data_IF_920459241331
#
_entry.id   IF_920459241331
#
_cell.length_a   1.000
_cell.length_b   1.000
_cell.length_c   1.000
_cell.angle_alpha   90.00
_cell.angle_beta   90.00
_cell.angle_gamma   90.00
#
_symmetry.space_group_name_H-M   'P 1'
#
loop_
_entity.id
_entity.type
_entity.pdbx_description
1 polymer ?
#
# COMPACT_ATOMS: atom_id res chain seq x y z
N UNK A 1 -15.50 7.55 -21.92
CA UNK A 1 -14.96 8.66 -22.61
C UNK A 1 -13.79 9.10 -23.07
N UNK A 2 -12.46 8.91 -22.51
CA UNK A 2 -11.15 8.73 -23.02
C UNK A 2 -11.22 7.56 -24.04
N UNK A 3 -11.86 6.51 -24.09
CA UNK A 3 -11.54 5.29 -25.32
C UNK A 3 -12.76 5.93 -26.32
N UNK A 4 -13.95 6.33 -26.48
CA UNK A 4 -14.69 6.77 -27.42
C UNK A 4 -14.18 7.91 -28.31
N UNK A 5 -13.53 8.51 -27.89
CA UNK A 5 -12.86 9.84 -28.93
C UNK A 5 -12.14 9.37 -29.89
N UNK A 6 -11.56 8.21 -29.97
CA UNK A 6 -10.80 7.41 -31.50
C UNK A 6 -11.75 7.35 -32.29
N UNK A 7 -13.06 6.76 -31.73
CA UNK A 7 -14.04 6.20 -32.46
C UNK A 7 -14.76 6.97 -33.39
N UNK A 8 -15.14 8.44 -32.42
CA UNK A 8 -15.66 9.54 -33.06
C UNK A 8 -15.26 9.75 -34.20
N UNK A 9 -13.69 10.58 -33.90
CA UNK A 9 -12.91 11.10 -34.53
C UNK A 9 -12.91 10.01 -36.14
N UNK A 10 -12.60 9.05 -35.66
CA UNK A 10 -12.26 8.09 -37.36
C UNK A 10 -13.65 8.30 -38.32
N UNK A 11 -15.13 8.20 -37.23
CA UNK A 11 -16.34 8.41 -37.78
C UNK A 11 -16.57 9.82 -38.85
N UNK A 12 -15.83 10.73 -37.96
CA UNK A 12 -15.99 12.40 -38.89
C UNK A 12 -15.04 11.94 -39.65
N UNK A 13 -13.82 11.53 -40.15
CA UNK A 13 -13.15 11.29 -41.12
C UNK A 13 -13.93 10.35 -42.52
N UNK A 14 -14.54 9.63 -42.02
CA UNK A 14 -15.15 8.80 -43.04
C UNK A 14 -16.51 9.48 -43.40
N UNK A 15 -17.06 10.39 -42.61
CA UNK A 15 -18.06 11.49 -43.36
C UNK A 15 -17.94 12.66 -42.84
N UNK A 16 -17.13 13.53 -43.24
CA UNK A 16 -17.16 15.33 -43.09
C UNK A 16 -18.35 15.72 -43.17
N UNK A 17 -18.38 16.35 -41.73
CA UNK A 17 -19.19 17.18 -41.94
C UNK A 17 -20.50 16.85 -41.43
N UNK A 18 -20.66 15.53 -40.70
CA UNK A 18 -21.38 14.89 -39.78
C UNK A 18 -21.61 16.00 -38.57
N UNK A 19 -23.14 16.67 -38.77
CA UNK A 19 -23.70 17.44 -37.24
C UNK A 19 -23.42 16.26 -36.16
N UNK A 20 -23.86 15.26 -36.08
CA UNK A 20 -24.19 14.37 -34.76
C UNK A 20 -22.80 13.80 -34.22
N UNK A 21 -22.11 13.67 -35.09
CA UNK A 21 -20.24 13.24 -34.71
C UNK A 21 -19.50 14.08 -34.65
N UNK A 22 -19.80 15.56 -34.98
CA UNK A 22 -18.95 16.87 -34.45
C UNK A 22 -19.71 17.13 -33.07
N UNK A 23 -21.00 16.84 -32.55
CA UNK A 23 -21.49 17.44 -31.39
C UNK A 23 -20.88 16.18 -30.30
N UNK A 24 -20.92 14.88 -30.77
CA UNK A 24 -20.23 13.67 -29.97
C UNK A 24 -18.73 13.99 -30.07
N UNK A 25 -17.99 14.14 -30.93
CA UNK A 25 -16.56 15.19 -30.43
C UNK A 25 -16.39 16.25 -29.63
N UNK A 26 -17.89 17.29 -29.68
CA UNK A 26 -17.19 18.56 -29.44
C UNK A 26 -17.72 18.15 -27.17
N UNK A 27 -18.45 16.94 -27.45
CA UNK A 27 -19.16 16.81 -26.26
C UNK A 27 -18.01 15.66 -25.11
N UNK A 28 -17.22 14.75 -26.14
CA UNK A 28 -16.16 14.59 -25.83
C UNK A 28 -14.97 15.25 -25.12
N UNK A 29 -14.17 16.23 -25.82
CA UNK A 29 -13.81 17.32 -25.49
C UNK A 29 -13.96 18.86 -24.99
N UNK A 30 -15.38 18.52 -24.29
CA UNK A 30 -15.64 19.78 -23.05
C UNK A 30 -15.19 18.81 -21.82
N UNK A 31 -15.83 17.39 -21.98
CA UNK A 31 -15.33 16.53 -20.52
C UNK A 31 -14.13 16.34 -20.44
N UNK A 32 -12.96 16.70 -21.39
CA UNK A 32 -11.70 16.52 -21.46
C UNK A 32 -11.03 17.98 -21.47
N UNK A 33 -11.78 19.08 -21.48
CA UNK A 33 -11.45 20.20 -21.58
C UNK A 33 -11.45 21.10 -20.58
N UNK A 34 -12.60 20.46 -19.57
CA UNK A 34 -13.30 21.90 -18.53
C UNK A 34 -11.77 21.16 -17.28
N UNK A 35 -11.69 22.18 -16.86
CA UNK A 35 -10.26 22.49 -15.45
C UNK A 35 -11.11 22.10 -14.57
N UNK A 36 -11.19 21.62 -14.15
CA UNK A 36 -11.87 21.20 -12.68
C UNK A 36 -12.20 22.64 -11.97
N UNK A 37 -13.96 22.55 -12.52
CA UNK A 37 -14.67 23.45 -11.64
C UNK A 37 -14.55 22.76 -10.34
N UNK A 38 -14.61 23.45 -9.26
CA UNK A 38 -14.33 23.20 -7.60
C UNK A 38 -15.29 21.96 -7.71
N UNK A 39 -15.09 20.65 -7.93
CA UNK A 39 -16.01 19.67 -7.65
C UNK A 39 -16.40 19.98 -6.06
N UNK A 40 -17.26 20.02 -6.16
CA UNK A 40 -18.27 19.76 -4.43
C UNK A 40 -17.26 18.73 -3.46
N UNK A 41 -16.26 18.98 -2.82
CA UNK A 41 -15.66 17.82 -1.83
C UNK A 41 -16.74 16.83 -1.32
N UNK A 42 -16.45 15.52 -1.76
CA UNK A 42 -17.07 14.38 -1.42
C UNK A 42 -17.15 14.16 0.65
N UNK A 43 -15.85 14.66 0.83
CA UNK A 43 -15.94 14.35 2.11
C UNK A 43 -16.33 15.88 2.97
N UNK A 44 -17.62 15.95 3.37
CA UNK A 44 -17.99 16.95 4.63
C UNK A 44 -16.74 17.79 5.48
N UNK A 45 -16.51 18.87 5.57
CA UNK A 45 -15.87 19.36 6.96
C UNK A 45 -15.80 18.70 7.79
N UNK A 46 -17.06 18.24 8.66
CA UNK A 46 -17.24 17.67 9.72
C UNK A 46 -17.03 16.29 9.60
N UNK A 47 -16.79 15.48 8.82
CA UNK A 47 -16.10 14.01 8.39
C UNK A 47 -14.40 14.41 8.59
N UNK A 48 -14.15 15.42 7.85
CA UNK A 48 -12.66 16.25 7.78
C UNK A 48 -12.06 15.74 9.18
N UNK A 49 -12.89 17.08 10.19
CA UNK A 49 -12.71 16.61 12.03
C UNK A 49 -12.51 15.87 12.68
N UNK A 50 -13.56 14.73 11.80
CA UNK A 50 -13.60 13.11 12.95
C UNK A 50 -12.29 12.54 12.15
N UNK A 51 -12.01 12.23 11.38
CA UNK A 51 -10.28 11.98 10.68
C UNK A 51 -9.77 12.23 11.63
N UNK A 52 -9.70 13.80 11.21
CA UNK A 52 -8.61 14.23 12.37
C UNK A 52 -8.42 14.11 13.74
N UNK A 53 -9.83 13.80 13.95
CA UNK A 53 -9.62 13.20 15.57
C UNK A 53 -9.03 12.13 16.01
N UNK A 54 -9.33 11.16 15.11
CA UNK A 54 -8.92 9.95 15.24
C UNK A 54 -7.37 9.88 15.19
N UNK A 55 -6.64 10.85 14.55
CA UNK A 55 -4.89 11.15 14.56
C UNK A 55 -4.97 11.73 15.53
N UNK A 56 -4.34 10.56 17.23
CA UNK A 56 -4.09 11.29 18.25
C UNK A 56 -2.18 12.12 18.45
N UNK A 57 -1.18 11.94 17.17
CA UNK A 57 0.07 12.00 17.07
C UNK A 57 1.06 11.00 17.17
N UNK A 58 0.32 9.63 17.75
CA UNK A 58 1.38 8.57 18.48
C UNK A 58 0.95 7.33 18.14
N UNK A 59 -0.70 6.84 17.92
CA UNK A 59 -0.97 5.46 18.16
C UNK A 59 -1.99 5.74 17.42
N UNK A 60 -2.58 7.06 16.61
CA UNK A 60 -3.60 6.98 16.19
C UNK A 60 -4.30 5.60 15.90
N UNK A 61 -5.65 6.12 16.10
CA UNK A 61 -6.89 4.93 15.84
C UNK A 61 -7.31 4.73 14.15
N UNK A 62 -6.41 4.00 13.40
CA UNK A 62 -6.01 4.09 11.90
C UNK A 62 -7.50 2.66 11.49
N UNK A 63 -7.52 2.22 12.13
CA UNK A 63 -8.67 1.24 11.90
C UNK A 63 -9.76 1.61 12.44
N UNK A 64 -10.39 2.59 12.70
CA UNK A 64 -11.44 3.24 13.44
C UNK A 64 -11.78 4.24 12.23
N UNK A 65 -9.97 5.04 12.40
CA UNK A 65 -10.48 6.29 10.79
C UNK A 65 -11.15 5.18 9.36
N UNK A 66 -10.40 4.36 9.07
CA UNK A 66 -10.57 3.37 8.02
C UNK A 66 -11.93 3.27 7.36
N UNK A 67 -12.58 2.46 9.31
CA UNK A 67 -14.02 1.95 9.60
C UNK A 67 -14.71 3.46 8.97
N UNK A 68 -14.59 4.15 9.83
CA UNK A 68 -15.60 5.37 9.80
C UNK A 68 -15.79 6.02 7.81
N UNK A 69 -14.60 5.70 7.56
CA UNK A 69 -14.07 6.56 5.75
C UNK A 69 -15.03 5.64 4.66
N UNK A 70 -14.59 4.15 5.07
CA UNK A 70 -15.40 3.13 4.25
C UNK A 70 -17.01 3.42 4.72
N UNK A 71 -17.89 3.34 6.34
CA UNK A 71 -18.70 3.67 6.10
C UNK A 71 -19.20 4.72 5.56
N UNK A 72 -18.59 6.00 5.62
CA UNK A 72 -18.75 7.45 4.91
C UNK A 72 -19.23 7.45 3.44
N UNK A 73 -17.93 6.21 2.60
CA UNK A 73 -18.60 6.14 1.34
C UNK A 73 -19.64 5.47 1.14
N UNK A 74 -19.76 4.18 1.38
CA UNK A 74 -20.84 3.41 1.25
C UNK A 74 -22.42 3.81 1.71
N UNK A 75 -22.20 4.74 2.94
CA UNK A 75 -23.53 5.39 3.39
C UNK A 75 -23.63 6.98 1.90
N UNK A 76 -23.14 7.23 1.62
CA UNK A 76 -23.01 8.40 0.44
C UNK A 76 -23.42 7.79 -0.79
N UNK A 77 -22.86 6.47 -1.11
CA UNK A 77 -23.60 5.91 -2.45
C UNK A 77 -24.69 5.05 -2.13
N UNK A 78 -25.26 4.73 -0.63
CA UNK A 78 -26.38 4.19 -1.18
C UNK A 78 -27.52 5.40 -0.91
N UNK A 79 -27.18 6.78 -0.39
CA UNK A 79 -28.06 8.29 -0.71
C UNK A 79 -27.95 8.81 -2.08
N UNK A 80 -27.01 8.05 -2.79
CA UNK A 80 -26.69 9.02 -4.08
C UNK A 80 -26.13 10.39 -3.88
N UNK A 81 -25.48 9.89 -3.11
CA UNK A 81 -24.56 11.65 -2.82
C UNK A 81 -23.59 11.68 -3.83
N UNK A 82 -22.65 10.84 -4.08
CA UNK A 82 -21.80 10.45 -5.11
C UNK A 82 -21.52 8.79 -5.40
N UNK A 83 -21.18 8.81 -6.73
CA UNK A 83 -20.64 7.16 -7.11
C UNK A 83 -19.61 6.82 -6.90
N UNK A 84 -19.49 5.24 -6.90
CA UNK A 84 -18.49 4.57 -6.99
C UNK A 84 -16.81 5.59 -7.45
N UNK A 85 -17.12 5.63 -8.71
CA UNK A 85 -16.36 5.58 -9.54
C UNK A 85 -15.92 7.47 -8.90
N UNK A 86 -16.80 8.16 -8.69
CA UNK A 86 -16.84 9.27 -7.92
C UNK A 86 -15.64 9.12 -6.77
N UNK A 87 -16.04 8.41 -6.05
CA UNK A 87 -15.43 8.23 -4.72
C UNK A 87 -13.75 7.87 -4.40
N UNK A 88 -13.73 6.81 -5.79
CA UNK A 88 -12.49 6.92 -5.90
C UNK A 88 -11.27 7.82 -6.62
N UNK A 89 -11.90 8.34 -7.55
CA UNK A 89 -11.23 9.50 -8.32
C UNK A 89 -11.18 10.57 -7.50
N UNK A 90 -11.87 10.29 -6.43
CA UNK A 90 -11.55 11.75 -4.71
C UNK A 90 -10.37 11.87 -4.90
N UNK A 91 -9.38 12.92 -4.51
CA UNK A 91 -8.29 13.25 -3.60
C UNK A 91 -8.20 13.14 -1.95
N UNK A 92 -9.64 13.95 -1.83
CA UNK A 92 -9.05 13.77 0.01
C UNK A 92 -9.59 12.42 0.35
N UNK A 93 -10.44 11.85 -0.53
CA UNK A 93 -11.06 10.51 -0.23
C UNK A 93 -9.45 9.51 -0.13
N UNK A 94 -8.81 9.43 -1.37
CA UNK A 94 -8.00 8.54 -1.18
C UNK A 94 -6.75 8.87 -0.53
N UNK A 95 -6.35 10.33 -0.22
CA UNK A 95 -5.62 11.10 0.99
C UNK A 95 -5.60 9.93 2.41
N UNK A 96 -6.87 10.25 2.75
CA UNK A 96 -6.99 9.61 3.88
C UNK A 96 -7.33 8.37 4.07
N UNK A 97 -7.64 7.63 2.92
CA UNK A 97 -7.62 6.15 2.75
C UNK A 97 -6.01 6.11 2.93
N UNK A 98 -5.28 6.56 2.60
CA UNK A 98 -4.11 5.73 1.74
C UNK A 98 -3.21 5.90 3.46
N UNK A 99 -3.90 7.29 4.14
CA UNK A 99 -3.12 7.60 5.93
C UNK A 99 -3.53 6.68 6.32
N UNK A 100 -4.99 6.34 6.55
CA UNK A 100 -5.42 5.05 7.67
C UNK A 100 -4.95 3.79 7.13
N UNK A 101 -4.67 3.13 5.67
CA UNK A 101 -4.43 2.09 5.26
C UNK A 101 -2.84 1.76 5.50
N UNK A 102 -1.95 2.74 5.35
CA UNK A 102 -0.45 2.80 5.08
C UNK A 102 0.00 2.79 7.08
N UNK A 103 -0.36 3.56 7.37
CA UNK A 103 -0.02 3.35 9.20
C UNK A 103 -0.71 1.97 10.17
N UNK A 104 -1.41 0.97 9.18
CA UNK A 104 -1.76 -0.06 9.80
C UNK A 104 -0.71 -1.11 10.09
N UNK A 105 0.37 -0.90 8.96
CA UNK A 105 1.47 -1.55 9.29
C UNK A 105 1.13 -2.90 8.76
N UNK A 106 0.26 -3.49 8.03
CA UNK A 106 -0.05 -4.67 7.30
C UNK A 106 0.19 -4.65 6.37
N UNK A 107 0.75 -5.34 5.23
CA UNK A 107 0.71 -5.91 3.96
C UNK A 107 -0.93 -5.43 3.60
N UNK A 108 -1.96 -5.92 3.60
CA UNK A 108 -3.07 -6.07 3.36
C UNK A 108 -3.78 -4.39 2.91
N UNK A 109 -3.25 -3.60 4.12
CA UNK A 109 -3.90 -2.20 3.90
C UNK A 109 -2.43 -1.58 2.89
N UNK A 110 -1.61 -2.06 2.45
CA UNK A 110 -0.77 -1.44 1.73
C UNK A 110 -0.56 -1.79 0.56
N UNK A 111 -1.79 -3.13 0.17
CA UNK A 111 -2.28 -3.68 -1.16
C UNK A 111 -3.37 -2.28 -1.15
N UNK A 112 -4.12 -2.50 -0.46
CA UNK A 112 -5.64 -2.06 -0.53
C UNK A 112 -5.20 -0.18 -1.65
N UNK A 113 -4.24 0.65 -0.66
CA UNK A 113 -3.80 1.65 -1.06
C UNK A 113 -3.23 1.74 -2.41
N UNK A 114 -2.44 0.72 -2.50
CA UNK A 114 -2.33 0.45 -4.27
C UNK A 114 -3.30 0.19 -4.69
N UNK A 115 -4.13 -0.32 -4.87
CA UNK A 115 -5.52 -0.95 -5.73
C UNK A 115 -6.29 0.65 -5.52
N UNK A 116 -5.96 1.65 -4.40
CA UNK A 116 -7.54 2.56 -4.46
C UNK A 116 -7.06 3.74 -5.07
N UNK A 117 -5.09 4.32 -5.00
CA UNK A 117 -5.02 5.71 -5.18
C UNK A 117 -4.74 5.79 -6.57
N UNK A 118 -4.44 4.86 -7.49
CA UNK A 118 -4.38 5.50 -9.30
C UNK A 118 -5.72 5.78 -9.91
N UNK A 119 -7.06 5.99 -9.30
CA UNK A 119 -7.66 6.38 -9.69
C UNK A 119 -7.92 8.14 -9.50
N UNK A 120 -7.59 8.48 -8.46
CA UNK A 120 -7.66 9.93 -8.14
C UNK A 120 -6.02 10.29 -8.53
N UNK A 121 -5.19 9.70 -9.22
CA UNK A 121 -4.09 9.89 -9.75
C UNK A 121 -4.09 11.69 -10.95
N UNK A 122 -5.28 11.71 -11.62
CA UNK A 122 -5.83 12.55 -12.62
C UNK A 122 -5.89 13.72 -11.93
N UNK A 123 -6.10 14.26 -10.62
CA UNK A 123 -6.51 14.88 -9.54
C UNK A 123 -5.18 15.67 -8.68
N UNK A 124 -4.22 14.15 -8.70
CA UNK A 124 -2.93 14.60 -7.64
C UNK A 124 -1.79 16.07 -8.18
N UNK A 125 -2.43 16.41 -9.61
CA UNK A 125 -1.19 17.30 -9.66
C UNK A 125 -0.60 18.71 -8.43
N UNK A 126 0.70 18.62 -8.10
CA UNK A 126 1.21 19.67 -7.08
C UNK A 126 0.68 18.85 -5.68
N UNK A 127 0.41 17.36 -5.70
CA UNK A 127 0.11 16.79 -4.66
C UNK A 127 1.14 16.11 -4.03
N UNK A 128 2.47 16.18 -3.53
CA UNK A 128 3.97 15.20 -2.85
C UNK A 128 3.07 14.17 -2.05
N UNK A 129 2.16 14.75 -0.96
CA UNK A 129 1.91 13.62 0.30
C UNK A 129 0.99 12.64 -1.08
N UNK A 130 0.20 12.61 -2.15
CA UNK A 130 -0.43 11.77 -2.62
C UNK A 130 0.43 10.58 -3.48
N UNK A 131 1.90 10.96 -3.99
CA UNK A 131 2.87 10.18 -4.63
C UNK A 131 3.77 9.84 -3.72
N UNK A 132 3.59 10.48 -2.30
CA UNK A 132 4.02 9.53 -1.25
C UNK A 132 3.90 8.42 -0.75
N UNK A 133 2.21 8.78 -0.58
CA UNK A 133 1.51 7.86 0.22
C UNK A 133 1.43 6.41 -0.70
N UNK A 134 1.05 6.65 -2.00
CA UNK A 134 1.40 5.77 -3.21
C UNK A 134 2.92 4.84 -3.20
N UNK A 135 3.64 5.48 -3.17
CA UNK A 135 5.11 5.21 -3.11
C UNK A 135 5.21 3.90 -2.41
N UNK A 136 5.22 4.65 -0.77
CA UNK A 136 4.96 3.37 0.57
C UNK A 136 4.22 2.28 -0.16
N UNK A 137 2.75 2.55 -0.14
CA UNK A 137 2.33 1.55 -0.94
C UNK A 137 2.52 0.32 -1.75
N UNK A 138 3.00 1.18 -2.76
CA UNK A 138 4.13 0.32 -4.04
C UNK A 138 5.12 -0.69 -3.33
N UNK A 139 6.08 0.29 -2.42
CA UNK A 139 7.41 -0.32 -1.73
C UNK A 139 6.83 -1.23 -1.15
N UNK A 140 5.75 -1.45 -0.13
CA UNK A 140 5.68 -2.43 1.17
C UNK A 140 4.58 -3.79 0.26
N UNK A 141 4.49 -3.62 -1.41
CA UNK A 141 3.58 -4.34 -2.16
C UNK A 141 5.10 -5.14 -3.09
N UNK A 142 6.42 -4.93 -2.75
CA UNK A 142 7.31 -5.28 -3.96
C UNK A 142 7.32 -4.48 -5.07
N UNK A 143 6.58 -3.70 -5.47
CA UNK A 143 6.68 -2.99 -6.78
C UNK A 143 7.77 -1.51 -6.70
N UNK A 144 9.08 -2.14 -6.70
CA UNK A 144 10.23 -0.92 -6.32
C UNK A 144 10.50 0.17 -7.27
N UNK A 145 10.26 -0.24 -8.30
CA UNK A 145 10.42 0.52 -9.80
C UNK A 145 9.46 1.24 -9.94
N UNK A 146 8.16 0.77 -9.72
CA UNK A 146 6.84 1.55 -9.36
C UNK A 146 6.82 2.71 -8.29
N UNK A 147 7.44 2.26 -7.45
CA UNK A 147 7.60 3.26 -6.30
C UNK A 147 8.52 4.52 -6.48
N UNK A 148 9.43 4.23 -6.95
CA UNK A 148 10.73 4.96 -7.56
C UNK A 148 10.08 5.97 -8.42
N UNK A 149 9.08 5.42 -9.42
CA UNK A 149 8.93 6.30 -10.49
C UNK A 149 7.46 7.22 -9.73
N UNK A 150 7.40 6.57 -8.84
CA UNK A 150 6.02 7.66 -7.98
C UNK A 150 6.08 8.79 -7.10
N UNK A 151 7.30 8.44 -6.88
CA UNK A 151 8.32 9.62 -5.74
C UNK A 151 8.68 10.13 -6.21
N UNK A 152 9.64 10.06 -7.72
CA UNK A 152 10.33 11.24 -8.25
C UNK A 152 9.36 11.87 -8.43
N UNK A 153 8.35 11.49 -9.37
CA UNK A 153 7.30 12.70 -9.71
C UNK A 153 6.70 13.17 -8.81
N UNK A 154 6.59 12.75 -7.30
CA UNK A 154 6.23 13.72 -6.15
C UNK A 154 7.09 14.40 -5.71
N UNK A 155 8.15 14.43 -5.90
CA UNK A 155 9.63 15.26 -5.66
C UNK A 155 9.52 16.45 -6.55
N UNK A 156 8.73 16.03 -7.89
CA UNK A 156 8.96 17.16 -8.92
C UNK A 156 7.46 17.97 -8.80
N UNK A 157 6.21 17.33 -8.78
CA UNK A 157 5.14 17.44 -8.51
C UNK A 157 5.15 19.19 -7.12
N UNK A 158 5.62 18.38 -5.74
CA UNK A 158 5.55 19.30 -4.78
C UNK A 158 6.87 19.07 -3.98
N UNK A 159 8.23 20.22 -4.42
CA UNK A 159 9.37 19.98 -3.99
C UNK A 159 9.63 20.50 -2.54
N UNK A 160 9.00 21.02 -1.72
CA UNK A 160 9.30 21.20 -0.31
C UNK A 160 8.15 20.13 0.35
N UNK A 161 7.72 19.26 -0.21
CA UNK A 161 6.97 18.02 0.49
C UNK A 161 8.18 17.16 1.00
N UNK A 162 8.62 17.27 2.28
CA UNK A 162 9.54 16.78 3.08
C UNK A 162 9.47 14.95 3.00
N UNK A 163 8.67 14.60 3.30
CA UNK A 163 8.66 12.83 3.02
C UNK A 163 8.48 11.92 1.36
N UNK A 164 8.55 13.26 0.45
CA UNK A 164 8.95 12.51 -0.64
C UNK A 164 10.18 12.28 -0.43
N UNK A 165 11.28 12.79 -0.03
CA UNK A 165 12.89 12.67 -0.08
C UNK A 165 13.14 11.33 0.84
N UNK A 166 12.55 11.34 1.83
CA UNK A 166 12.91 10.06 2.59
C UNK A 166 12.60 9.07 2.04
N UNK A 167 11.59 8.44 1.16
CA UNK A 167 11.34 7.25 0.16
C UNK A 167 12.21 7.49 -1.07
N UNK A 168 12.17 8.20 -1.32
CA UNK A 168 13.22 8.56 -2.75
C UNK A 168 14.65 8.39 -1.69
N UNK A 169 15.26 8.66 -0.93
CA UNK A 169 16.64 8.05 -0.38
C UNK A 169 16.52 6.41 -0.24
N UNK A 170 15.87 6.22 0.87
CA UNK A 170 15.11 4.67 0.90
C UNK A 170 15.38 3.60 -0.99
N UNK A 171 15.01 4.25 -1.73
CA UNK A 171 14.71 4.00 -2.86
C UNK A 171 16.03 3.75 -3.99
N UNK A 172 16.25 4.89 -3.91
CA UNK A 172 17.66 5.28 -4.39
C UNK A 172 18.27 4.53 -3.70
N UNK A 173 18.87 4.37 -2.86
CA UNK A 173 19.75 3.23 -2.21
C UNK A 173 19.75 1.70 -2.12
N UNK A 174 18.40 1.33 -2.80
CA UNK A 174 18.34 0.41 -2.81
C UNK A 174 18.56 -0.37 -3.93
N UNK A 175 18.28 1.21 -5.35
CA UNK A 175 18.67 0.32 -6.54
C UNK A 175 20.26 1.05 -6.67
N UNK A 176 21.13 1.59 -5.31
CA UNK A 176 22.47 1.34 -5.64
C UNK A 176 22.68 2.97 -6.09
N UNK A 177 22.26 3.68 -6.35
CA UNK A 177 22.01 4.91 -5.96
C UNK A 177 22.37 5.31 -5.15
N UNK A 178 23.88 5.61 -4.42
CA UNK A 178 23.67 6.07 -2.73
C UNK A 178 24.20 7.81 -2.93
N UNK A 179 24.88 8.01 -3.71
CA UNK A 179 25.03 9.04 -3.54
C UNK A 179 23.62 10.21 -3.77
N UNK A 180 23.00 10.31 -4.64
CA UNK A 180 21.41 9.84 -4.67
C UNK A 180 20.13 10.29 -3.70
N UNK A 181 20.46 9.13 -3.49
CA UNK A 181 19.73 9.07 -1.98
C UNK A 181 20.60 9.72 -0.64
N UNK A 182 21.70 10.33 -0.89
CA UNK A 182 22.03 11.06 0.20
C UNK A 182 21.55 12.41 -0.02
N UNK A 183 21.76 13.00 -1.00
CA UNK A 183 20.91 14.29 -1.88
C UNK A 183 20.18 14.14 -1.27
N UNK A 184 19.20 13.30 -1.79
CA UNK A 184 17.74 13.35 -1.08
C UNK A 184 17.59 13.81 0.51
N UNK A 185 18.27 13.15 1.09
CA UNK A 185 18.34 12.87 3.15
C UNK A 185 18.94 14.51 2.74
N UNK A 186 19.73 15.14 2.45
CA UNK A 186 20.18 16.36 2.48
C UNK A 186 18.56 17.43 2.02
N UNK A 187 18.44 17.25 0.75
CA UNK A 187 17.12 17.98 0.65
C UNK A 187 16.03 18.23 1.93
N UNK A 188 15.59 16.84 1.93
CA UNK A 188 14.51 16.64 3.20
C UNK A 188 14.85 17.37 5.02
N UNK A 189 16.25 17.05 5.05
CA UNK A 189 17.10 17.65 6.57
C UNK A 189 16.99 19.16 6.19
N UNK A 190 16.98 20.02 4.72
CA UNK A 190 16.71 21.53 4.42
C UNK A 190 15.52 22.12 5.05
N UNK A 191 14.31 21.06 4.68
CA UNK A 191 12.51 21.27 4.73
C UNK A 191 13.14 21.05 6.40
N UNK A 192 13.23 19.79 6.92
CA UNK A 192 12.90 19.46 8.42
C UNK A 192 14.01 19.11 9.22
N UNK A 193 14.76 20.47 9.46
CA UNK A 193 16.21 20.06 10.52
C UNK A 193 16.05 19.26 11.53
N UNK A 194 17.18 18.62 11.82
CA UNK A 194 17.09 17.88 12.78
C UNK A 194 15.99 16.48 13.05
N UNK A 195 15.15 16.02 12.10
CA UNK A 195 14.18 15.23 11.98
C UNK A 195 15.33 13.88 12.19
N UNK A 196 14.79 12.74 12.87
CA UNK A 196 14.49 11.60 13.42
C UNK A 196 15.44 10.41 11.89
N UNK A 197 14.26 10.74 11.61
CA UNK A 197 14.37 10.06 10.56
C UNK A 197 14.77 10.12 9.11
N UNK A 198 15.51 11.19 8.91
CA UNK A 198 16.22 11.27 8.09
C UNK A 198 17.70 11.14 8.31
N UNK A 199 17.42 11.79 9.99
CA UNK A 199 18.97 11.34 10.30
C UNK A 199 19.57 10.05 10.53
N UNK A 200 18.42 9.08 10.38
CA UNK A 200 18.82 7.72 10.92
C UNK A 200 18.78 7.25 9.69
N UNK A 201 17.97 7.47 8.54
CA UNK A 201 18.13 7.00 7.28
C UNK A 201 20.03 7.51 6.50
N UNK A 202 20.16 8.72 7.00
CA UNK A 202 21.59 9.07 6.68
C UNK A 202 22.58 8.10 6.87
N UNK A 203 22.30 7.65 8.33
CA UNK A 203 23.48 6.57 8.67
C UNK A 203 23.41 5.32 8.29
N UNK A 204 22.08 4.84 7.90
CA UNK A 204 21.80 3.47 7.13
C UNK A 204 22.41 3.41 6.14
N UNK A 205 21.96 4.23 5.02
CA UNK A 205 22.89 4.55 4.00
C UNK A 205 23.84 4.02 3.72
N UNK A 206 24.53 5.16 4.73
CA UNK A 206 26.41 5.04 4.95
C UNK A 206 26.54 3.81 5.21
N UNK A 207 26.17 2.95 5.98
CA UNK A 207 26.36 1.60 6.60
C UNK A 207 26.21 0.56 5.37
N UNK A 208 25.08 1.25 4.25
CA UNK A 208 24.64 -0.34 3.33
C UNK A 208 23.62 -0.67 4.01
N UNK A 209 22.80 -0.25 4.55
CA UNK A 209 21.21 -1.10 4.90
C UNK A 209 20.37 -1.29 3.68
N UNK A 210 20.03 -2.15 3.68
CA UNK A 210 19.05 -2.77 2.87
C UNK A 210 17.56 -1.94 3.02
N UNK A 211 16.68 -1.96 1.87
CA UNK A 211 15.47 -1.29 2.14
C UNK A 211 14.70 -1.62 3.03
N UNK A 212 15.10 -3.08 3.32
CA UNK A 212 14.12 -3.63 4.76
C UNK A 212 14.70 -3.34 6.04
N UNK A 213 15.88 -3.07 6.11
CA UNK A 213 16.56 -2.25 7.52
C UNK A 213 16.80 -1.08 7.46
N UNK A 214 15.95 0.10 6.73
CA UNK A 214 16.11 1.09 6.16
C UNK A 214 14.16 1.38 6.36
N UNK A 215 13.62 0.46 6.61
CA UNK A 215 12.14 0.43 6.88
C UNK A 215 11.77 0.09 7.78
N UNK A 216 12.44 -0.78 9.16
CA UNK A 216 12.94 -1.63 10.28
C UNK A 216 12.42 -0.22 11.70
N UNK A 217 11.83 0.93 11.73
CA UNK A 217 11.89 2.06 12.49
C UNK A 217 10.15 2.42 12.55
N UNK A 218 10.05 2.60 14.05
CA UNK A 218 9.25 3.51 14.23
C UNK A 218 9.16 5.25 14.58
N UNK A 219 7.62 5.64 13.98
CA UNK A 219 8.07 7.25 14.15
C UNK A 219 8.34 7.80 15.07
N UNK A 220 7.63 7.46 16.24
CA UNK A 220 8.26 7.98 17.71
C UNK A 220 9.90 7.78 18.01
N UNK A 221 10.86 8.73 18.33
CA UNK A 221 11.98 8.00 18.33
C UNK A 221 12.46 7.47 19.55
N UNK A 222 11.71 7.54 20.36
CA UNK A 222 11.99 6.49 21.63
C UNK A 222 11.26 5.44 21.93
N UNK A 223 10.31 5.01 20.68
CA UNK A 223 9.91 3.50 20.85
C UNK A 223 11.02 2.90 19.39
N UNK A 224 11.42 3.63 18.87
CA UNK A 224 12.04 3.25 17.89
C UNK A 224 13.62 3.22 18.47
N UNK A 225 13.89 3.53 19.44
CA UNK A 225 15.46 3.15 20.02
C UNK A 225 15.07 1.94 20.91
N UNK A 226 14.21 1.70 21.64
CA UNK A 226 13.56 0.60 22.32
C UNK A 226 13.69 -0.64 20.74
N UNK A 227 13.34 -0.23 19.75
CA UNK A 227 12.88 -1.39 18.81
C UNK A 227 14.22 -2.11 18.47
N UNK A 228 15.38 -0.98 18.22
CA UNK A 228 16.48 -1.11 17.78
C UNK A 228 17.51 -1.76 18.74
N UNK A 229 17.53 -1.13 19.90
CA UNK A 229 18.10 -2.20 21.13
C UNK A 229 18.00 -3.52 21.57
N UNK A 230 16.61 -3.75 21.35
CA UNK A 230 15.80 -5.18 21.49
C UNK A 230 16.56 -6.12 20.69
N UNK A 231 16.88 -7.24 21.39
CA UNK A 231 16.97 -8.20 20.88
C UNK A 231 16.50 -9.09 20.31
N UNK A 232 16.29 -10.08 18.85
CA UNK A 232 15.16 -10.69 18.03
C UNK A 232 14.30 -11.46 18.99
N UNK A 233 14.63 -11.34 20.38
CA UNK A 233 14.29 -12.30 21.19
C UNK A 233 13.34 -11.97 22.61
N UNK A 234 13.92 -10.83 22.97
CA UNK A 234 12.95 -9.75 23.45
C UNK A 234 11.67 -9.17 23.42
N UNK A 235 11.33 -9.70 24.52
CA UNK A 235 9.40 -9.36 24.44
C UNK A 235 9.18 -7.41 25.35
N UNK A 236 9.23 -6.94 24.27
CA UNK A 236 8.48 -5.61 24.06
C UNK A 236 7.31 -4.94 24.87
N UNK A 237 6.43 -6.50 25.09
CA UNK A 237 5.40 -5.76 26.31
C UNK A 237 4.15 -5.32 25.86
N UNK A 238 3.98 -4.37 26.46
CA UNK A 238 2.76 -3.73 26.67
C UNK A 238 3.37 -1.97 26.51
N UNK A 239 2.61 -1.35 25.41
CA UNK A 239 2.81 0.16 25.25
C UNK A 239 1.55 1.16 25.38
N UNK A 240 1.27 1.39 26.18
CA UNK A 240 0.14 2.35 26.51
C UNK A 240 -1.17 1.54 25.78
N UNK A 241 -1.14 0.22 26.38
CA UNK A 241 -2.43 -0.46 26.20
C UNK A 241 -2.46 -1.06 24.91
N UNK A 242 -1.10 -0.83 23.59
CA UNK A 242 -0.98 -1.83 22.80
C UNK A 242 0.14 -2.43 22.93
N UNK A 243 -0.20 -3.94 22.12
CA UNK A 243 0.44 -5.37 22.30
C UNK A 243 1.88 -4.92 21.23
N UNK A 244 3.12 -4.45 21.85
CA UNK A 244 4.14 -3.96 21.13
C UNK A 244 5.04 -5.12 20.10
N UNK A 245 4.90 -6.02 20.92
CA UNK A 245 4.75 -7.60 19.96
C UNK A 245 4.78 -8.11 19.20
N UNK A 246 3.21 -7.82 19.13
CA UNK A 246 2.20 -8.21 18.09
C UNK A 246 2.55 -7.20 16.75
N UNK A 247 2.74 -5.34 17.43
CA UNK A 247 3.01 -4.62 16.29
C UNK A 247 4.33 -4.62 15.49
N UNK A 248 5.39 -5.12 16.39
CA UNK A 248 6.58 -5.93 15.83
C UNK A 248 6.71 -6.84 14.37
N UNK A 249 6.03 -7.75 14.94
CA UNK A 249 5.25 -8.62 14.64
C UNK A 249 4.92 -8.17 12.52
N UNK A 250 3.99 -7.54 12.86
CA UNK A 250 3.16 -6.94 12.07
C UNK A 250 3.87 -6.19 10.74
N UNK A 251 4.76 -5.32 11.34
CA UNK A 251 6.26 -4.46 10.64
C UNK A 251 6.30 -5.42 9.79
N UNK A 252 7.66 -6.45 10.87
CA UNK A 252 8.77 -7.63 10.02
C UNK A 252 7.78 -8.20 8.92
N UNK A 253 6.31 -8.39 9.22
CA UNK A 253 5.80 -9.22 7.64
C UNK A 253 5.26 -8.46 6.66
N UNK A 254 5.23 -7.14 7.06
CA UNK A 254 5.00 -6.18 6.08
C UNK A 254 6.10 -5.81 5.14
N UNK A 255 7.23 -5.54 5.74
CA UNK A 255 8.55 -5.61 5.52
C UNK A 255 9.13 -6.94 4.43
N UNK A 256 9.02 -7.80 5.02
CA UNK A 256 9.09 -9.18 4.15
C UNK A 256 8.41 -9.16 3.10
N UNK A 257 7.65 -8.08 2.69
CA UNK A 257 6.35 -8.39 1.53
C UNK A 257 7.35 -7.39 0.06
N UNK A 258 8.52 -6.46 0.46
CA UNK A 258 9.20 -5.87 0.15
C UNK A 258 10.38 -5.90 -1.43
N UNK A 259 11.22 -7.35 -0.45
CA UNK A 259 11.78 -8.20 -1.90
C UNK A 259 11.92 -9.09 -1.96
N UNK A 260 12.28 -9.77 -3.28
CA UNK A 260 12.22 -11.59 -3.05
C UNK A 260 13.43 -12.03 -2.95
N UNK A 261 12.76 -13.53 -2.05
CA UNK A 261 14.01 -14.45 -1.75
C UNK A 261 13.45 -15.70 -3.11
N UNK A 262 14.47 -15.19 -3.95
CA UNK A 262 14.39 -17.05 -4.89
C UNK A 262 14.89 -18.05 -4.29
N UNK A 263 15.33 -18.14 -3.61
CA UNK A 263 15.74 -19.61 -3.02
C UNK A 263 14.50 -19.88 -2.04
N UNK A 264 14.27 -19.30 -1.47
CA UNK A 264 13.35 -19.44 -0.31
C UNK A 264 11.60 -19.37 -0.82
N UNK A 265 11.48 -18.87 -2.20
CA UNK A 265 10.62 -18.92 -2.89
C UNK A 265 10.48 -20.80 -3.73
N UNK A 266 11.41 -20.43 -4.38
CA UNK A 266 12.05 -22.38 -4.81
C UNK A 266 11.61 -23.29 -4.09
N UNK A 267 12.20 -23.11 -2.44
CA UNK A 267 11.78 -24.00 -1.39
C UNK A 267 10.11 -23.75 -1.42
N UNK A 268 9.37 -23.44 -0.92
CA UNK A 268 7.78 -23.36 -1.48
C UNK A 268 7.40 -24.26 -2.08
N UNK A 269 7.73 -23.68 -3.54
CA UNK A 269 7.24 -24.32 -4.39
C UNK A 269 7.43 -25.85 -4.49
N UNK A 270 8.99 -26.30 -4.58
CA UNK A 270 9.05 -27.69 -3.86
C UNK A 270 8.28 -28.14 -3.00
N UNK A 271 8.39 -27.62 -2.10
CA UNK A 271 7.02 -28.19 -0.85
C UNK A 271 5.37 -28.07 -1.00
N UNK A 272 4.64 -27.38 -1.21
CA UNK A 272 3.55 -27.21 -1.60
C UNK A 272 3.10 -27.16 -2.66
N UNK A 273 4.05 -27.22 -4.30
CA UNK A 273 3.93 -27.80 -5.33
C UNK A 273 2.05 -27.01 -5.52
N UNK A 274 2.03 -26.06 -6.31
CA UNK A 274 0.87 -25.05 -6.37
C UNK A 274 1.07 -24.94 -8.44
N UNK A 275 -0.26 -25.73 -7.91
CA UNK A 275 -0.52 -25.79 -9.99
C UNK A 275 -0.43 -24.25 -10.54
N UNK A 276 1.09 -23.86 -11.29
CA UNK A 276 1.05 -22.83 -12.13
C UNK A 276 -0.43 -21.94 -12.40
N UNK A 277 -1.70 -22.66 -12.89
CA UNK A 277 -2.57 -22.48 -13.52
C UNK A 277 -3.62 -21.82 -12.56
N UNK A 278 -3.62 -21.99 -11.22
CA UNK A 278 -4.60 -21.48 -10.14
C UNK A 278 -3.85 -21.01 -9.17
N UNK A 279 -2.40 -21.11 -9.45
CA UNK A 279 -1.65 -20.13 -8.22
C UNK A 279 -1.59 -18.41 -8.20
N UNK A 280 -2.76 -17.99 -7.46
CA UNK A 280 -2.21 -16.72 -7.48
C UNK A 280 -1.18 -16.28 -6.71
N UNK A 281 -0.36 -15.04 -7.27
CA UNK A 281 0.74 -14.65 -6.83
C UNK A 281 0.56 -13.59 -5.56
N UNK A 282 -0.29 -12.55 -6.11
CA UNK A 282 -0.59 -11.65 -5.08
C UNK A 282 -1.27 -10.41 -4.65
N UNK A 283 -2.78 -11.16 -5.41
CA UNK A 283 -4.01 -10.26 -5.15
C UNK A 283 -5.20 -11.01 -4.42
N UNK A 284 -4.78 -10.64 -2.85
CA UNK A 284 -4.16 -9.83 -2.09
C UNK A 284 -3.66 -10.54 -1.55
N UNK A 285 -3.45 -12.08 -2.18
CA UNK A 285 -2.74 -13.19 -1.07
C UNK A 285 -2.40 -13.84 -2.16
N UNK A 286 -1.09 -14.59 -1.89
CA UNK A 286 -0.46 -15.62 -2.27
C UNK A 286 -1.85 -17.09 -1.84
N UNK A 287 -2.19 -17.74 -3.03
CA UNK A 287 -3.78 -18.17 -3.00
C UNK A 287 -3.62 -19.39 -4.27
N UNK A 288 -3.85 -20.71 -3.46
CA UNK A 288 -4.04 -22.00 -4.69
C UNK A 288 -4.83 -22.81 -3.77
N UNK A 289 -5.19 -23.48 -4.96
CA UNK A 289 -6.09 -24.93 -4.56
C UNK A 289 -5.79 -25.92 -3.81
N UNK A 290 -5.70 -26.50 -3.28
CA UNK A 290 -4.42 -28.16 -2.37
C UNK A 290 -5.68 -28.73 -2.10
N UNK A 291 -5.28 -30.32 -2.28
CA UNK A 291 -6.07 -30.79 -2.02
C UNK A 291 -5.57 -32.01 -0.80
N UNK A 292 -6.35 -31.62 0.46
CA UNK A 292 -6.04 -33.01 1.81
C UNK A 292 -7.05 -34.03 1.72
N UNK A 293 -6.44 -35.09 1.38
CA UNK A 293 -7.22 -36.41 2.12
C UNK A 293 -8.28 -36.43 1.44
N UNK A 294 -8.37 -36.15 -0.14
CA UNK A 294 -9.25 -35.83 -1.39
C UNK A 294 -10.28 -34.83 -0.97
N UNK A 295 -10.19 -33.95 -0.13
CA UNK A 295 -10.78 -32.86 0.00
C UNK A 295 -10.56 -31.42 -0.40
N UNK A 296 -11.11 -30.66 -1.70
CA UNK A 296 -10.37 -29.52 -2.17
C UNK A 296 -10.25 -28.46 -1.34
N UNK A 297 -9.37 -27.68 -0.69
CA UNK A 297 -9.27 -26.26 0.35
C UNK A 297 -8.36 -25.40 -0.97
N UNK A 298 -8.90 -24.02 -0.06
CA UNK A 298 -7.82 -23.03 -0.85
C UNK A 298 -6.94 -22.63 0.47
N UNK A 299 -6.07 -23.00 -0.11
CA UNK A 299 -4.71 -22.10 0.68
C UNK A 299 -4.40 -20.91 0.51
N UNK A 300 -4.63 -19.96 1.56
CA UNK A 300 -4.10 -18.66 1.63
C UNK A 300 -3.59 -18.56 2.70
N UNK A 301 -1.74 -17.69 1.96
CA UNK A 301 -1.23 -16.69 2.50
C UNK A 301 -0.92 -15.28 2.88
N UNK A 302 -1.42 -14.80 4.08
CA UNK A 302 -2.08 -13.29 4.02
C UNK A 302 -0.21 -12.29 3.45
N UNK A 303 0.03 -12.63 2.52
CA UNK A 303 1.11 -11.73 1.98
C UNK A 303 1.14 -11.93 0.93
N UNK A 304 1.47 -10.96 -0.07
CA UNK A 304 2.66 -11.57 -1.46
C UNK A 304 3.61 -12.29 -1.74
N UNK A 305 4.24 -12.79 -2.94
CA UNK A 305 4.99 -13.73 -3.20
C UNK A 305 6.49 -13.12 -2.56
N UNK A 306 6.76 -12.24 -2.08
CA UNK A 306 7.75 -11.94 -1.44
C UNK A 306 7.84 -12.06 -0.38
N UNK A 307 6.93 -11.89 0.17
CA UNK A 307 6.79 -12.14 2.16
C UNK A 307 6.55 -13.76 2.05
N UNK A 308 6.05 -14.03 1.22
CA UNK A 308 5.71 -15.79 1.03
C UNK A 308 7.55 -16.62 1.01
N UNK A 309 8.37 -15.85 0.61
CA UNK A 309 9.34 -16.45 0.09
C UNK A 309 10.49 -16.34 0.96
N UNK A 310 9.90 -15.65 2.52
CA UNK A 310 11.00 -15.56 3.14
C UNK A 310 10.48 -16.25 4.59
N UNK A 311 9.82 -16.87 4.65
CA UNK A 311 9.36 -17.73 5.86
C UNK A 311 10.13 -18.92 5.75
N UNK A 312 10.07 -19.11 7.38
CA UNK A 312 11.13 -19.99 7.54
C UNK A 312 10.74 -21.47 7.04
N UNK A 313 11.92 -21.82 6.28
CA UNK A 313 11.58 -23.27 5.67
C UNK A 313 11.31 -24.23 7.09
N UNK A 314 11.66 -24.28 8.17
CA UNK A 314 10.97 -25.65 8.96
C UNK A 314 9.72 -25.22 9.32
N UNK A 315 8.90 -24.18 9.63
CA UNK A 315 8.05 -23.60 10.07
C UNK A 315 6.54 -23.93 9.09
N UNK A 316 7.53 -23.56 7.63
CA UNK A 316 6.18 -24.19 6.30
C UNK A 316 6.42 -25.50 6.23
N UNK A 317 7.45 -26.44 6.71
CA UNK A 317 7.20 -27.87 7.05
C UNK A 317 6.02 -28.10 7.66
N UNK A 318 6.92 -27.79 9.04
CA UNK A 318 5.36 -28.22 10.11
C UNK A 318 4.11 -27.32 9.70
N UNK A 319 3.69 -26.47 8.78
CA UNK A 319 2.45 -26.04 8.35
C UNK A 319 1.96 -26.93 7.53
N UNK A 320 2.82 -27.49 6.49
CA UNK A 320 2.19 -28.89 5.70
C UNK A 320 1.93 -30.07 6.25
N UNK A 321 2.61 -30.11 7.20
CA UNK A 321 2.62 -31.36 7.83
C UNK A 321 1.13 -31.74 8.83
N UNK A 322 0.82 -30.60 9.36
CA UNK A 322 -0.31 -30.01 10.11
C UNK A 322 -1.46 -29.95 8.88
N UNK A 323 -1.29 -29.92 8.17
CA UNK A 323 -2.42 -29.32 7.24
C UNK A 323 -2.64 -30.99 6.11
N UNK A 324 -1.63 -31.54 5.93
CA UNK A 324 -1.88 -32.68 5.17
C UNK A 324 -2.00 -33.85 6.16
N UNK A 325 -2.07 -33.94 7.69
CA UNK A 325 -2.64 -34.55 8.43
C UNK A 325 -4.26 -34.16 8.85
N UNK A 326 -5.14 -33.39 8.24
CA UNK A 326 -6.46 -33.21 8.01
C UNK A 326 -7.31 -33.53 9.19
N UNK A 327 -6.68 -33.36 10.33
CA UNK A 327 -7.03 -33.48 11.61
C UNK A 327 -7.91 -32.10 11.72
N UNK A 328 -7.94 -30.98 11.03
CA UNK A 328 -8.68 -29.68 11.35
C UNK A 328 -9.59 -30.66 10.34
N UNK A 329 -10.04 -31.17 9.30
CA UNK A 329 -10.88 -31.05 8.26
C UNK A 329 -12.13 -31.59 9.38
N UNK A 330 -11.95 -32.31 10.53
CA UNK A 330 -12.72 -32.91 11.41
C UNK A 330 -12.96 -31.91 12.78
N UNK A 331 -12.63 -30.92 12.62
CA UNK A 331 -12.52 -29.97 14.14
C UNK A 331 -13.79 -29.26 13.70
N UNK A 332 -14.88 -30.12 14.65
CA UNK A 332 -16.01 -29.39 15.10
C UNK A 332 -15.12 -28.38 16.04
N UNK A 333 -15.78 -26.40 15.65
CA UNK A 333 -15.80 -25.59 16.48
C UNK A 333 -16.76 -26.06 17.63
N UNK A 334 -15.90 -25.49 18.92
CA UNK A 334 -16.74 -25.44 20.12
C UNK A 334 -18.23 -25.08 20.24
N UNK A 335 -18.39 -24.61 19.21
CA UNK A 335 -20.12 -23.72 19.13
C UNK A 335 -20.61 -25.03 17.85
N UNK A 336 -20.16 -25.27 17.44
CA UNK A 336 -20.75 -26.66 16.77
C UNK A 336 -21.57 -25.84 15.28
N UNK A 337 -20.44 -25.48 14.41
CA UNK A 337 -20.98 -25.84 12.91
C UNK A 337 -19.57 -26.11 12.16
N UNK A 338 -19.47 -27.25 11.37
CA UNK A 338 -18.09 -27.40 10.59
C UNK A 338 -19.02 -27.65 9.04
#
# INVERSE_FOLDING_TARGET
ERRALPYFEAALAALPGDADTMQMIAACQKHLSTPNAARKPLLSSTAIRKLEAMDDGGTGYFYKMLYYLEAYIKNGMIKGNFTREEAHADLDIALWYAYACNNLDDYEYYYRTMQWMPASEVNARGCGTWYYRYAVALMYCGRLDDALRAVEKGAQEEPDYPWTYLQLGKLRAHFGDHAGALDAVQKGLSLVPDDHEFLTLAREIKAGATIEQMSYHWIDPAFDEELQEASAEENLGMRDGVDADGERGDKQRAIACMTMNEAGLSYFKQLFRPDPQDYERDAPFCSFCYTVKGTPVKLVFRMNEAGLSKRDPAWLRTQKERLDDGRWLKRVSGEGTG
#
